data_IF_297371632596
#
_entry.id   IF_297371632596
#
_cell.length_a   1.000
_cell.length_b   1.000
_cell.length_c   1.000
_cell.angle_alpha   90.00
_cell.angle_beta   90.00
_cell.angle_gamma   90.00
#
_symmetry.space_group_name_H-M   'P 1'
#
loop_
_entity.id
_entity.type
_entity.pdbx_description
1 polymer ?
#
# COMPACT_ATOMS: atom_id res chain seq x y z
N UNK A 1 11.70 -26.06 -16.81
CA UNK A 1 11.31 -26.59 -15.39
C UNK A 1 11.70 -25.99 -14.74
N UNK A 2 10.86 -24.71 -13.61
CA UNK A 2 11.64 -24.45 -12.51
C UNK A 2 11.58 -25.88 -11.64
N UNK A 3 12.67 -26.00 -11.27
CA UNK A 3 12.85 -27.68 -10.63
C UNK A 3 12.46 -26.66 -8.53
N UNK A 4 11.53 -26.88 -8.00
CA UNK A 4 10.91 -26.62 -6.67
C UNK A 4 11.90 -27.58 -5.70
N UNK A 5 12.35 -27.18 -4.66
CA UNK A 5 12.97 -27.65 -3.42
C UNK A 5 11.64 -27.70 -2.48
N UNK A 6 11.67 -29.20 -2.06
CA UNK A 6 10.20 -29.62 -1.31
C UNK A 6 10.15 -28.58 -0.07
N UNK A 7 10.83 -28.84 0.54
CA UNK A 7 10.96 -28.03 1.70
C UNK A 7 10.21 -26.64 1.97
N UNK A 8 10.66 -25.39 1.23
CA UNK A 8 10.55 -24.24 1.74
C UNK A 8 9.27 -23.51 0.73
N UNK A 9 8.97 -24.15 0.06
CA UNK A 9 8.00 -23.80 -1.24
C UNK A 9 6.40 -24.02 -1.62
N UNK A 10 5.75 -24.73 -0.34
CA UNK A 10 3.98 -24.56 -0.12
C UNK A 10 3.92 -24.28 1.39
N UNK A 11 2.32 -23.83 0.95
CA UNK A 11 2.25 -23.62 2.30
C UNK A 11 1.29 -24.52 3.25
N UNK A 12 1.36 -24.88 4.33
CA UNK A 12 1.40 -25.89 4.82
C UNK A 12 -0.45 -26.52 5.16
N UNK A 13 -0.98 -27.70 4.56
CA UNK A 13 -2.34 -27.99 4.83
C UNK A 13 -2.89 -27.98 6.23
N UNK A 14 -1.99 -27.90 7.02
CA UNK A 14 -2.11 -28.32 7.91
C UNK A 14 -1.92 -27.51 8.91
N UNK A 15 -2.52 -27.73 10.56
CA UNK A 15 -2.34 -26.75 12.09
C UNK A 15 -1.10 -26.38 11.75
N UNK A 16 -0.68 -25.45 12.19
CA UNK A 16 0.46 -24.72 12.50
C UNK A 16 1.01 -25.03 14.01
N UNK A 17 1.98 -24.92 14.13
CA UNK A 17 2.29 -25.10 15.97
C UNK A 17 2.49 -23.56 16.23
N UNK A 18 2.10 -23.79 17.67
CA UNK A 18 2.12 -22.16 18.23
C UNK A 18 3.45 -21.47 18.18
N UNK A 19 3.32 -20.47 18.11
CA UNK A 19 4.81 -19.27 18.07
C UNK A 19 4.77 -19.51 19.96
N UNK A 20 5.39 -20.12 20.30
CA UNK A 20 6.18 -20.08 21.90
C UNK A 20 7.49 -19.92 22.29
N UNK A 21 8.45 -19.46 21.32
CA UNK A 21 9.83 -18.85 21.49
C UNK A 21 10.14 -18.08 20.22
N UNK A 22 11.40 -17.26 20.41
CA UNK A 22 11.93 -16.71 19.26
C UNK A 22 12.31 -17.56 18.07
N UNK A 23 12.67 -18.79 18.14
CA UNK A 23 12.85 -19.69 17.35
C UNK A 23 12.05 -21.20 17.35
N UNK A 24 11.24 -21.19 18.25
CA UNK A 24 10.08 -22.25 17.96
C UNK A 24 8.25 -21.99 17.93
N UNK A 25 7.91 -22.76 16.48
CA UNK A 25 6.62 -22.55 16.21
C UNK A 25 6.38 -22.21 14.58
N UNK A 26 5.52 -21.98 14.12
CA UNK A 26 4.79 -21.93 12.55
C UNK A 26 4.95 -23.37 12.37
N UNK A 27 6.24 -23.30 11.13
CA UNK A 27 6.36 -24.83 10.67
C UNK A 27 6.66 -25.99 11.85
N UNK A 28 5.90 -27.05 11.04
CA UNK A 28 6.39 -27.91 12.25
C UNK A 28 7.47 -28.71 12.13
N UNK A 29 8.43 -28.99 11.09
CA UNK A 29 9.93 -29.57 11.01
C UNK A 29 10.60 -28.68 10.67
N UNK A 30 10.69 -27.36 10.00
CA UNK A 30 11.74 -26.51 9.42
C UNK A 30 11.52 -25.09 10.75
N UNK A 31 12.68 -24.61 11.14
CA UNK A 31 13.42 -24.18 12.51
C UNK A 31 12.50 -22.54 11.80
N UNK A 32 11.53 -21.90 12.64
CA UNK A 32 11.06 -20.62 12.30
C UNK A 32 11.25 -19.87 13.28
N UNK A 33 12.08 -18.63 12.60
CA UNK A 33 12.29 -17.05 13.62
C UNK A 33 11.23 -16.55 13.86
N UNK A 34 10.74 -15.69 14.87
CA UNK A 34 9.55 -14.31 14.93
C UNK A 34 9.99 -13.50 14.52
N UNK A 35 11.26 -13.44 14.76
CA UNK A 35 11.53 -12.33 13.42
C UNK A 35 12.83 -11.90 12.58
N UNK A 36 12.58 -11.57 10.92
CA UNK A 36 13.44 -12.00 10.21
C UNK A 36 14.81 -10.72 10.71
N UNK A 37 15.62 -11.50 11.14
CA UNK A 37 17.63 -10.76 11.39
C UNK A 37 18.33 -10.63 10.31
N UNK A 38 18.42 -9.50 9.52
CA UNK A 38 19.82 -9.44 8.86
C UNK A 38 20.92 -9.27 9.00
N UNK A 39 21.70 -10.18 9.92
CA UNK A 39 23.05 -10.34 10.23
C UNK A 39 22.90 -9.28 11.36
N UNK A 40 22.33 -9.09 11.98
CA UNK A 40 22.08 -7.70 13.27
C UNK A 40 22.35 -8.41 14.82
N UNK A 41 23.80 -9.07 15.29
CA UNK A 41 23.58 -9.82 16.44
C UNK A 41 23.06 -9.36 18.15
N UNK A 42 22.64 -8.32 17.67
CA UNK A 42 22.02 -7.50 18.75
C UNK A 42 20.87 -7.21 18.78
N UNK A 43 19.92 -7.34 17.79
CA UNK A 43 18.85 -7.71 17.33
C UNK A 43 18.31 -8.99 17.94
N UNK A 44 19.43 -10.39 18.19
CA UNK A 44 18.95 -11.28 17.96
C UNK A 44 19.26 -11.26 19.54
N UNK A 45 20.20 -10.83 19.99
CA UNK A 45 20.21 -10.99 21.44
C UNK A 45 19.30 -10.24 22.10
N UNK A 46 18.50 -9.32 21.96
CA UNK A 46 17.33 -8.36 22.54
C UNK A 46 16.25 -9.01 22.65
N UNK A 47 15.78 -9.67 21.38
CA UNK A 47 14.52 -10.67 21.91
C UNK A 47 14.75 -11.98 22.77
N UNK A 48 16.68 -12.28 22.33
CA UNK A 48 16.34 -14.06 23.22
C UNK A 48 16.40 -13.26 24.73
N UNK A 49 16.86 -11.95 25.32
CA UNK A 49 16.57 -11.42 26.97
C UNK A 49 15.27 -11.47 26.99
N UNK A 50 14.48 -10.80 26.21
CA UNK A 50 13.34 -10.18 26.63
C UNK A 50 12.71 -11.02 27.11
N UNK A 51 11.74 -10.74 28.61
CA UNK A 51 10.71 -11.46 29.27
C UNK A 51 9.89 -11.66 28.18
N UNK A 52 9.66 -13.45 28.28
CA UNK A 52 8.55 -13.91 27.85
C UNK A 52 7.23 -13.52 27.74
N UNK A 53 6.88 -12.82 29.03
CA UNK A 53 5.34 -12.02 28.93
C UNK A 53 5.34 -11.01 28.38
N UNK A 54 6.61 -10.12 28.14
CA UNK A 54 6.64 -9.14 26.88
C UNK A 54 6.45 -9.07 25.40
N UNK A 55 6.64 -10.69 25.19
CA UNK A 55 6.57 -11.58 23.55
C UNK A 55 5.31 -11.70 23.55
N UNK A 56 4.48 -12.53 24.49
CA UNK A 56 3.25 -12.80 24.43
C UNK A 56 2.21 -12.37 23.73
N UNK A 57 2.17 -11.21 23.87
CA UNK A 57 0.75 -10.43 22.55
C UNK A 57 1.27 -10.71 21.11
N UNK A 58 2.65 -10.29 21.16
CA UNK A 58 2.78 -10.36 19.79
C UNK A 58 2.97 -11.87 19.27
N UNK A 59 3.08 -12.96 20.25
CA UNK A 59 2.80 -14.76 19.65
C UNK A 59 1.30 -14.82 19.27
N UNK A 60 0.61 -14.52 20.28
CA UNK A 60 -1.06 -14.57 19.90
C UNK A 60 -1.18 -13.55 18.89
N UNK A 61 -0.59 -12.49 18.44
CA UNK A 61 -1.08 -11.90 17.10
C UNK A 61 -0.57 -12.61 16.28
N UNK A 62 0.42 -13.06 16.13
CA UNK A 62 1.02 -14.31 14.66
C UNK A 62 0.38 -15.23 14.68
N UNK A 63 0.12 -15.77 15.80
CA UNK A 63 -0.32 -17.38 15.50
C UNK A 63 -1.91 -17.19 15.51
N UNK A 64 -2.89 -16.02 15.84
CA UNK A 64 -3.92 -15.42 15.39
C UNK A 64 -4.59 -15.40 13.66
N UNK A 65 -3.27 -15.02 13.04
CA UNK A 65 -2.68 -14.72 11.80
C UNK A 65 -2.16 -15.69 10.91
N UNK A 66 -1.58 -16.34 11.51
CA UNK A 66 -0.98 -17.89 11.11
C UNK A 66 -2.38 -18.88 10.95
N UNK A 67 -3.35 -18.90 11.97
CA UNK A 67 -4.49 -20.00 11.94
C UNK A 67 -5.71 -19.30 11.03
N UNK A 68 -5.31 -18.05 10.47
CA UNK A 68 -6.26 -18.00 9.61
C UNK A 68 -6.02 -19.26 8.05
N UNK A 69 -7.74 -20.00 7.99
CA UNK A 69 -7.19 -20.86 7.04
C UNK A 69 -7.90 -20.33 5.43
N UNK A 70 -6.92 -20.56 4.49
CA UNK A 70 -7.30 -20.05 3.35
C UNK A 70 -7.42 -20.65 2.33
N UNK A 71 -8.17 -20.43 0.95
CA UNK A 71 -8.47 -21.68 0.05
C UNK A 71 -8.07 -20.73 -1.38
N UNK A 72 -7.54 -21.68 -2.75
CA UNK A 72 -7.71 -21.26 -4.00
C UNK A 72 -9.10 -20.67 -4.05
N UNK A 73 -9.35 -19.76 -4.85
CA UNK A 73 -10.35 -19.46 -5.40
C UNK A 73 -10.52 -19.28 -7.32
N UNK A 74 -10.94 -21.15 -7.26
CA UNK A 74 -10.97 -21.66 -8.39
C UNK A 74 -11.62 -20.91 -9.94
N UNK A 75 -12.32 -20.42 -9.73
CA UNK A 75 -13.32 -19.32 -10.46
C UNK A 75 -12.35 -18.56 -10.92
N UNK A 76 -11.66 -17.77 -10.34
CA UNK A 76 -10.59 -16.65 -10.81
C UNK A 76 -9.53 -17.51 -11.21
N UNK A 77 -8.90 -18.68 -10.41
CA UNK A 77 -7.68 -19.17 -11.26
C UNK A 77 -7.65 -19.56 -12.71
N UNK A 78 -8.98 -19.80 -12.56
CA UNK A 78 -9.52 -20.37 -14.24
C UNK A 78 -9.49 -19.29 -15.01
N UNK A 79 -9.77 -18.43 -15.08
CA UNK A 79 -9.47 -17.09 -15.94
C UNK A 79 -7.98 -16.67 -15.61
N UNK A 80 -7.77 -16.67 -15.34
CA UNK A 80 -6.11 -16.20 -14.86
C UNK A 80 -5.14 -16.82 -15.99
N UNK A 81 -5.49 -18.52 -15.64
CA UNK A 81 -5.23 -19.73 -16.32
C UNK A 81 -4.87 -19.16 -18.38
N UNK A 82 -6.26 -18.93 -18.38
CA UNK A 82 -6.62 -18.61 -19.94
C UNK A 82 -6.07 -17.26 -20.22
N UNK A 83 -6.24 -16.26 -19.60
CA UNK A 83 -5.18 -15.00 -19.80
C UNK A 83 -3.62 -15.40 -20.13
N UNK A 84 -3.22 -16.39 -18.94
CA UNK A 84 -1.93 -16.44 -19.14
C UNK A 84 -1.84 -17.28 -20.36
N UNK A 85 -2.55 -18.49 -20.49
CA UNK A 85 -2.05 -19.25 -21.88
C UNK A 85 -2.39 -18.14 -23.22
N UNK A 86 -3.12 -17.58 -22.97
CA UNK A 86 -3.23 -16.11 -23.98
C UNK A 86 -2.00 -15.30 -24.85
N UNK A 87 -1.42 -15.40 -23.71
CA UNK A 87 0.16 -14.43 -23.61
C UNK A 87 0.30 -13.55 -23.14
N UNK A 88 -0.90 -13.08 -21.82
CA UNK A 88 -0.99 -11.92 -20.96
C UNK A 88 -1.53 -11.13 -21.54
N UNK A 89 -0.72 -10.15 -20.83
CA UNK A 89 -1.16 -8.28 -21.30
C UNK A 89 -2.68 -7.88 -20.46
N UNK A 90 -3.40 -8.73 -20.04
CA UNK A 90 -4.78 -8.64 -19.33
C UNK A 90 -4.38 -8.21 -18.09
N UNK A 91 -5.25 -7.00 -17.56
CA UNK A 91 -5.00 -7.29 -15.80
C UNK A 91 -4.03 -6.92 -15.46
N UNK A 92 -2.85 -6.37 -16.14
CA UNK A 92 -1.76 -6.12 -15.48
C UNK A 92 -1.09 -7.87 -15.47
N UNK A 93 -0.95 -8.26 -16.17
CA UNK A 93 -0.69 -9.42 -16.14
C UNK A 93 0.52 -9.19 -17.46
N UNK A 94 1.57 -9.18 -16.89
CA UNK A 94 2.69 -8.89 -18.00
C UNK A 94 2.73 -9.76 -19.71
N UNK A 95 3.09 -9.27 -20.31
CA UNK A 95 3.32 -9.73 -21.62
C UNK A 95 4.67 -11.74 -21.92
N UNK A 96 4.17 -12.23 -21.98
CA UNK A 96 4.65 -13.51 -22.75
C UNK A 96 5.68 -13.63 -23.67
N UNK A 97 5.78 -12.47 -24.83
CA UNK A 97 6.52 -11.81 -25.65
C UNK A 97 7.25 -11.12 -24.94
N UNK A 98 8.76 -11.15 -25.60
CA UNK A 98 9.86 -9.94 -25.16
C UNK A 98 9.57 -9.00 -26.88
N UNK A 99 9.61 -7.78 -26.13
CA UNK A 99 9.89 -6.66 -27.46
C UNK A 99 10.92 -6.71 -28.09
N UNK A 100 10.86 -6.79 -30.14
CA UNK A 100 11.38 -6.94 -30.83
C UNK A 100 12.69 -5.99 -30.44
N UNK A 101 13.95 -6.29 -30.81
CA UNK A 101 15.45 -5.60 -30.54
C UNK A 101 15.43 -4.35 -32.06
N UNK A 102 15.42 -3.36 -32.15
CA UNK A 102 15.60 -2.32 -33.28
C UNK A 102 16.40 -2.72 -34.17
N UNK A 103 16.28 -2.73 -35.25
CA UNK A 103 17.11 -2.95 -36.65
C UNK A 103 18.34 -1.88 -36.53
N UNK A 104 19.39 -2.76 -36.69
CA UNK A 104 20.26 -1.66 -36.98
C UNK A 104 20.28 -0.84 -38.03
N UNK A 105 20.48 0.42 -38.16
CA UNK A 105 20.63 1.55 -38.99
C UNK A 105 21.44 1.31 -40.03
N UNK A 106 21.41 1.41 -41.45
CA UNK A 106 22.32 1.82 -42.02
C UNK A 106 22.73 2.96 -42.37
N UNK A 107 23.54 3.30 -41.68
CA UNK A 107 23.71 4.96 -41.41
C UNK A 107 25.13 4.99 -40.79
N UNK A 108 26.34 5.93 -41.57
CA UNK A 108 27.18 6.43 -41.07
C UNK A 108 27.31 7.71 -39.68
N UNK A 109 26.24 7.99 -39.31
CA UNK A 109 26.07 8.93 -38.73
C UNK A 109 26.17 8.69 -37.23
N UNK A 110 27.43 9.19 -36.79
CA UNK A 110 27.33 9.07 -35.28
C UNK A 110 26.27 8.90 -34.12
N UNK A 111 25.11 10.18 -34.62
CA UNK A 111 24.34 10.34 -33.72
C UNK A 111 22.94 9.58 -33.97
N UNK A 112 22.67 8.81 -35.11
CA UNK A 112 21.93 7.58 -34.99
C UNK A 112 22.22 6.71 -34.71
N UNK A 113 23.63 6.71 -34.72
CA UNK A 113 24.14 4.98 -34.19
C UNK A 113 24.12 5.29 -32.75
N UNK A 114 24.41 6.30 -31.89
CA UNK A 114 23.82 6.22 -30.40
C UNK A 114 22.87 5.97 -30.27
N UNK A 115 21.51 7.18 -31.03
CA UNK A 115 20.18 6.90 -30.22
C UNK A 115 19.95 5.13 -31.06
N UNK A 116 19.92 4.58 -31.62
CA UNK A 116 20.06 3.14 -31.85
C UNK A 116 20.16 2.21 -30.68
N UNK A 117 21.50 2.61 -29.98
CA UNK A 117 22.17 1.90 -29.01
C UNK A 117 21.80 2.14 -27.81
N UNK A 118 21.14 3.06 -27.58
CA UNK A 118 20.37 3.38 -26.55
C UNK A 118 19.00 3.42 -26.22
N UNK A 119 18.14 2.92 -27.64
CA UNK A 119 17.30 2.14 -27.78
C UNK A 119 17.27 0.83 -27.64
N UNK A 120 18.50 -0.01 -28.14
CA UNK A 120 18.35 -1.45 -27.97
C UNK A 120 18.80 -1.53 -26.44
N UNK A 121 19.53 -0.87 -25.65
CA UNK A 121 19.43 -0.73 -24.04
C UNK A 121 18.13 -1.07 -23.49
N UNK A 122 17.87 -0.04 -23.82
CA UNK A 122 16.01 0.19 -23.56
C UNK A 122 15.35 -0.86 -23.83
N UNK A 123 15.29 -1.72 -24.78
CA UNK A 123 14.43 -2.64 -25.19
C UNK A 123 14.86 -3.66 -24.28
N UNK A 124 16.72 -3.73 -24.17
CA UNK A 124 16.83 -5.25 -23.33
C UNK A 124 16.89 -4.87 -22.12
N UNK A 125 16.65 -3.83 -21.56
CA UNK A 125 15.81 -3.64 -19.87
C UNK A 125 14.60 -4.01 -19.70
N UNK A 126 13.97 -3.36 -20.81
CA UNK A 126 12.72 -3.77 -20.55
C UNK A 126 12.19 -5.10 -20.90
N UNK A 127 13.20 -5.65 -21.80
CA UNK A 127 12.97 -7.63 -21.42
C UNK A 127 13.55 -8.25 -20.59
N UNK A 128 14.49 -7.61 -19.76
CA UNK A 128 15.15 -8.29 -18.52
C UNK A 128 13.70 -8.52 -17.51
N UNK A 129 13.31 -6.91 -17.57
CA UNK A 129 12.14 -6.64 -16.42
C UNK A 129 10.78 -7.58 -16.54
N UNK A 130 10.57 -8.06 -17.63
CA UNK A 130 9.78 -8.60 -18.70
C UNK A 130 9.62 -9.87 -17.85
N UNK A 131 11.14 -10.27 -18.37
CA UNK A 131 11.53 -11.73 -17.98
C UNK A 131 11.24 -12.53 -16.66
N UNK A 132 11.77 -11.06 -15.55
CA UNK A 132 11.40 -11.29 -13.84
C UNK A 132 10.07 -11.22 -13.62
N UNK A 133 9.09 -10.42 -14.30
CA UNK A 133 7.91 -10.55 -14.41
C UNK A 133 7.02 -11.97 -14.23
N UNK A 134 7.15 -12.12 -15.62
CA UNK A 134 7.05 -13.61 -16.00
C UNK A 134 7.24 -14.85 -15.05
N UNK A 135 8.51 -15.03 -14.54
CA UNK A 135 9.28 -15.73 -13.64
C UNK A 135 7.98 -15.93 -12.52
N UNK A 136 8.12 -14.39 -11.73
CA UNK A 136 7.36 -14.41 -10.37
C UNK A 136 5.88 -14.83 -10.97
N UNK A 137 4.79 -14.37 -11.64
CA UNK A 137 4.23 -15.22 -12.02
C UNK A 137 3.85 -16.52 -11.99
N UNK A 138 4.44 -17.05 -13.12
CA UNK A 138 4.52 -18.72 -13.02
C UNK A 138 4.86 -19.37 -11.56
N UNK A 139 5.96 -18.78 -11.08
CA UNK A 139 5.86 -19.29 -9.65
C UNK A 139 4.60 -19.33 -8.85
N UNK A 140 4.08 -18.10 -8.79
CA UNK A 140 2.77 -17.92 -7.87
C UNK A 140 1.74 -19.08 -8.42
N UNK A 141 1.34 -19.14 -9.86
CA UNK A 141 0.79 -19.62 -10.65
C UNK A 141 0.88 -21.42 -10.79
N UNK A 142 2.49 -21.23 -10.33
CA UNK A 142 2.97 -23.04 -9.70
C UNK A 142 2.51 -23.48 -8.22
N UNK A 143 2.38 -22.28 -7.38
CA UNK A 143 1.85 -22.76 -6.09
C UNK A 143 0.10 -22.46 -6.15
N UNK A 144 -0.46 -22.00 -7.00
CA UNK A 144 -2.17 -21.94 -7.07
C UNK A 144 -2.31 -23.18 -7.38
N UNK A 145 -2.28 -23.89 -8.30
CA UNK A 145 -2.50 -24.57 -9.61
C UNK A 145 -2.34 -26.41 -8.50
N UNK A 146 -1.05 -26.29 -7.24
CA UNK A 146 -0.87 -26.95 -6.59
C UNK A 146 -1.92 -26.94 -5.34
N UNK A 147 -2.24 -26.29 -4.96
CA UNK A 147 -2.99 -25.96 -3.79
C UNK A 147 -4.08 -26.28 -4.37
N UNK A 148 -4.32 -26.06 -5.47
CA UNK A 148 -6.28 -25.84 -5.98
C UNK A 148 -7.38 -26.60 -5.52
N UNK A 149 -6.76 -27.81 -5.23
CA UNK A 149 -7.63 -29.09 -4.69
C UNK A 149 -7.65 -29.13 -3.18
N UNK A 150 -6.24 -28.93 -2.54
CA UNK A 150 -6.92 -28.85 -0.92
C UNK A 150 -7.86 -27.91 -0.21
N UNK A 151 -8.37 -28.75 0.67
CA UNK A 151 -9.80 -27.93 1.44
C UNK A 151 -9.20 -26.43 2.04
N UNK A 152 -7.60 -26.10 2.35
CA UNK A 152 -7.36 -24.91 2.70
C UNK A 152 -5.91 -25.44 3.55
N UNK A 153 -5.08 -24.37 3.34
CA UNK A 153 -3.80 -24.31 3.89
C UNK A 153 -4.21 -22.78 4.64
N UNK A 154 -2.75 -22.45 5.29
CA UNK A 154 -2.11 -21.81 6.44
C UNK A 154 -0.89 -20.90 5.66
N UNK A 155 -1.07 -19.61 6.55
CA UNK A 155 0.07 -18.74 6.22
C UNK A 155 0.96 -18.09 8.10
N UNK A 156 1.94 -19.18 8.41
CA UNK A 156 2.30 -18.83 9.04
C UNK A 156 2.87 -17.31 8.94
N UNK A 157 3.42 -16.67 10.14
CA UNK A 157 3.63 -14.75 9.84
C UNK A 157 4.85 -15.01 10.66
N UNK A 158 5.67 -13.97 10.69
CA UNK A 158 6.93 -13.82 10.92
C UNK A 158 6.96 -11.89 11.00
N UNK A 159 7.71 -11.46 11.99
CA UNK A 159 8.04 -9.88 12.30
C UNK A 159 8.95 -9.73 11.62
N UNK A 160 9.27 -8.17 11.03
CA UNK A 160 10.34 -7.27 10.68
C UNK A 160 10.76 -6.48 12.09
N UNK A 161 12.10 -5.98 12.18
CA UNK A 161 12.69 -5.45 13.28
C UNK A 161 11.59 -4.68 13.85
N UNK A 162 10.83 -3.85 12.84
CA UNK A 162 9.90 -2.62 13.52
C UNK A 162 8.54 -3.11 13.95
N UNK A 163 8.03 -4.95 14.24
CA UNK A 163 6.90 -5.33 14.58
C UNK A 163 5.87 -5.34 13.51
N UNK A 164 6.27 -5.64 12.20
CA UNK A 164 5.11 -5.56 11.09
C UNK A 164 5.45 -6.96 10.85
N UNK A 165 4.13 -7.89 10.75
CA UNK A 165 4.05 -8.86 10.21
C UNK A 165 3.64 -8.93 8.67
N UNK A 166 4.66 -10.19 8.25
CA UNK A 166 4.30 -10.78 7.07
C UNK A 166 4.55 -12.44 7.02
N UNK A 167 3.73 -13.06 5.78
CA UNK A 167 3.18 -14.12 5.82
C UNK A 167 5.04 -14.91 5.34
N UNK A 168 5.42 -15.91 5.89
CA UNK A 168 7.08 -16.57 5.53
C UNK A 168 6.95 -17.44 4.26
N UNK A 169 5.91 -17.87 3.75
CA UNK A 169 5.83 -18.10 2.35
C UNK A 169 5.88 -17.01 1.14
N UNK A 170 6.90 -17.05 0.49
CA UNK A 170 7.50 -15.96 -0.19
C UNK A 170 6.15 -15.32 -1.23
N UNK A 171 5.76 -16.68 -2.07
CA UNK A 171 5.53 -16.31 -3.65
C UNK A 171 3.85 -15.82 -3.49
N UNK A 172 3.16 -17.08 -3.36
CA UNK A 172 1.72 -17.04 -3.20
C UNK A 172 1.09 -17.07 -1.72
N UNK A 173 0.94 -15.43 -1.24
CA UNK A 173 0.38 -15.04 -0.10
C UNK A 173 -0.63 -13.79 -0.38
N UNK A 174 -1.42 -13.49 0.44
CA UNK A 174 -2.56 -12.23 0.71
C UNK A 174 -1.83 -10.73 0.86
N UNK A 175 -0.16 -10.92 0.87
CA UNK A 175 0.06 -9.29 1.08
C UNK A 175 0.66 -9.50 -0.69
N UNK A 176 0.63 -10.18 -1.40
CA UNK A 176 0.92 -10.20 -2.69
C UNK A 176 0.19 -8.88 -3.68
N UNK A 177 0.85 -8.99 -4.85
CA UNK A 177 -0.27 -8.16 -5.77
C UNK A 177 -2.11 -8.56 -5.73
N UNK A 178 -2.47 -8.22 -6.43
CA UNK A 178 -3.99 -8.34 -7.21
C UNK A 178 -3.92 -9.78 -7.72
N UNK A 179 -3.24 -10.16 -8.24
CA UNK A 179 -3.34 -11.85 -8.64
C UNK A 179 -3.24 -12.49 -7.56
N UNK A 180 -2.59 -12.11 -6.32
CA UNK A 180 -2.50 -13.20 -5.35
C UNK A 180 -3.50 -12.69 -4.68
N UNK A 181 -4.10 -11.91 -4.74
CA UNK A 181 -5.44 -11.37 -3.51
C UNK A 181 -6.63 -11.81 -3.83
N UNK A 182 -7.08 -11.54 -5.32
CA UNK A 182 -8.01 -12.27 -6.16
C UNK A 182 -7.96 -13.43 -6.10
N UNK A 183 -7.28 -14.08 -6.30
CA UNK A 183 -6.44 -15.37 -6.65
C UNK A 183 -6.96 -16.61 -4.45
N UNK A 184 -6.65 -15.48 -3.58
CA UNK A 184 -7.04 -15.98 -2.41
C UNK A 184 -8.41 -15.75 -2.08
N UNK A 185 -8.72 -16.74 -0.78
CA UNK A 185 -10.51 -16.64 -0.33
C UNK A 185 -10.10 -17.74 1.30
N UNK A 186 -10.98 -16.83 1.77
CA UNK A 186 -10.78 -17.65 3.52
C UNK A 186 -11.84 -19.23 3.35
N UNK A 187 -10.82 -19.92 3.36
CA UNK A 187 -11.54 -21.25 3.37
C UNK A 187 -12.93 -22.06 4.41
N UNK A 188 -13.17 -21.13 5.67
CA UNK A 188 -13.86 -20.96 6.34
C UNK A 188 -15.03 -19.69 5.40
N UNK A 189 -16.46 -20.15 4.86
CA UNK A 189 -16.73 -19.31 4.84
C UNK A 189 -18.35 -18.81 5.84
N UNK A 190 -19.07 -17.57 5.55
CA UNK A 190 -19.94 -17.07 7.10
C UNK A 190 -21.01 -16.17 6.29
N UNK A 191 -21.90 -16.69 6.44
CA UNK A 191 -23.39 -16.34 6.17
C UNK A 191 -23.23 -14.43 6.14
N UNK A 192 -23.92 -13.85 4.87
CA UNK A 192 -23.32 -12.57 4.97
C UNK A 192 -24.35 -11.98 6.34
N UNK A 193 -26.01 -12.31 6.50
CA UNK A 193 -26.88 -11.69 7.31
C UNK A 193 -26.95 -10.45 7.06
N UNK A 194 -27.64 -9.83 8.01
CA UNK A 194 -28.27 -8.09 7.78
C UNK A 194 -27.49 -7.51 6.82
N UNK A 195 -26.13 -7.40 7.05
CA UNK A 195 -25.12 -6.10 7.07
C UNK A 195 -23.92 -7.04 5.48
N UNK A 196 -23.84 -8.15 5.69
CA UNK A 196 -22.66 -8.43 4.83
C UNK A 196 -22.78 -8.24 3.12
N UNK A 197 -23.97 -8.43 2.66
CA UNK A 197 -24.24 -7.98 1.18
C UNK A 197 -24.16 -6.49 0.61
N UNK A 198 -24.26 -5.77 2.29
CA UNK A 198 -23.94 -4.53 2.02
C UNK A 198 -22.65 -3.67 1.96
N UNK A 199 -21.98 -4.35 2.55
CA UNK A 199 -20.24 -4.75 2.76
C UNK A 199 -19.72 -5.12 1.90
N UNK A 200 -20.53 -6.13 0.86
CA UNK A 200 -19.55 -6.80 -0.04
C UNK A 200 -19.42 -5.55 -1.40
N UNK A 201 -21.10 -5.09 -1.40
CA UNK A 201 -21.60 -4.67 -2.26
C UNK A 201 -20.24 -2.49 -2.34
N UNK A 202 -20.11 -2.34 -0.96
CA UNK A 202 -19.02 -1.20 -0.61
C UNK A 202 -17.49 -1.86 -1.19
N UNK A 203 -17.34 -3.02 -0.55
CA UNK A 203 -15.84 -3.61 -1.17
C UNK A 203 -15.88 -3.40 -2.59
N UNK A 204 -16.52 -3.88 -3.11
CA UNK A 204 -16.96 -3.85 -4.83
C UNK A 204 -16.31 -2.48 -5.28
N UNK A 205 -16.93 -1.80 -4.93
CA UNK A 205 -16.78 -0.08 -5.21
C UNK A 205 -15.69 0.40 -4.55
N UNK A 206 -14.79 -0.20 -3.52
CA UNK A 206 -13.37 0.11 -3.19
C UNK A 206 -12.68 -0.61 -4.08
N UNK A 207 -12.27 -2.14 -4.67
CA UNK A 207 -11.61 -2.18 -5.27
C UNK A 207 -11.94 -2.44 -6.74
N UNK A 208 -12.79 -1.56 -7.10
CA UNK A 208 -13.03 -1.06 -8.51
C UNK A 208 -12.27 0.44 -8.69
N UNK A 209 -12.17 1.33 -7.60
CA UNK A 209 -11.60 2.79 -7.07
C UNK A 209 -11.84 3.24 -7.93
N UNK A 210 -11.15 4.10 -8.45
CA UNK A 210 -11.58 5.38 -9.74
C UNK A 210 -11.77 7.07 -8.78
N UNK A 211 -12.13 7.23 -8.03
CA UNK A 211 -12.82 7.84 -6.96
C UNK A 211 -14.13 7.61 -6.40
N UNK A 212 -14.52 6.60 -6.86
CA UNK A 212 -15.49 5.39 -6.40
C UNK A 212 -15.87 5.75 -4.84
N UNK A 213 -14.32 4.85 -4.37
CA UNK A 213 -13.66 4.82 -3.38
C UNK A 213 -13.93 5.92 -1.95
N UNK A 214 -13.80 7.24 -2.87
CA UNK A 214 -14.12 8.15 -2.19
C UNK A 214 -15.66 8.84 -1.79
N UNK A 215 -16.50 7.88 -2.36
CA UNK A 215 -17.53 8.33 -2.19
C UNK A 215 -18.04 8.02 -0.78
N UNK A 216 -19.26 8.10 -0.54
CA UNK A 216 -19.89 8.09 1.07
C UNK A 216 -20.23 6.52 0.97
N UNK A 217 -20.56 6.02 1.88
CA UNK A 217 -20.95 4.18 2.09
C UNK A 217 -22.36 3.96 1.51
N UNK A 218 -23.08 4.48 0.74
CA UNK A 218 -24.31 4.68 0.30
C UNK A 218 -24.02 5.21 -0.82
N UNK A 219 -23.15 6.21 -1.60
CA UNK A 219 -22.93 6.30 -2.81
C UNK A 219 -21.70 5.20 -3.28
N UNK A 220 -21.19 4.44 -2.42
CA UNK A 220 -20.79 3.18 -2.92
C UNK A 220 -21.42 1.94 -3.00
N UNK A 221 -22.63 1.84 -2.31
CA UNK A 221 -23.61 0.95 -2.49
C UNK A 221 -24.59 1.06 -4.02
N UNK A 222 -24.73 2.49 -4.09
CA UNK A 222 -25.91 2.78 -5.55
C UNK A 222 -25.00 2.65 -6.60
N UNK A 223 -23.39 3.04 -6.62
CA UNK A 223 -22.77 2.65 -7.76
C UNK A 223 -22.82 0.81 -8.01
N UNK A 224 -22.43 0.39 -6.77
CA UNK A 224 -22.75 -1.39 -7.14
C UNK A 224 -24.18 -1.42 -7.90
N UNK A 225 -25.47 -0.88 -7.53
CA UNK A 225 -26.39 -1.29 -7.67
C UNK A 225 -26.49 -0.71 -9.11
N UNK A 226 -26.18 0.05 -9.73
CA UNK A 226 -26.78 0.94 -10.82
C UNK A 226 -25.44 0.42 -12.19
N UNK A 227 -24.64 -1.06 -11.55
CA UNK A 227 -23.89 -1.91 -12.35
C UNK A 227 -24.19 -3.59 -12.05
N UNK A 228 -25.31 -3.50 -11.84
CA UNK A 228 -25.59 -4.95 -11.71
C UNK A 228 -25.43 -5.58 -12.84
N UNK A 229 -25.88 -5.56 -13.98
CA UNK A 229 -25.39 -5.94 -15.36
C UNK A 229 -24.25 -5.92 -15.65
N UNK A 230 -23.22 -5.48 -15.31
CA UNK A 230 -22.30 -5.47 -15.42
C UNK A 230 -21.21 -6.29 -14.85
N UNK A 231 -21.79 -6.70 -13.24
CA UNK A 231 -21.44 -7.59 -12.14
C UNK A 231 -21.73 -8.62 -13.03
N UNK A 232 -22.92 -9.09 -12.98
CA UNK A 232 -23.36 -10.24 -13.66
C UNK A 232 -22.75 -10.77 -14.73
N UNK A 233 -22.85 -9.85 -15.50
CA UNK A 233 -21.48 -10.01 -16.79
C UNK A 233 -20.19 -10.87 -16.96
N UNK A 234 -19.78 -9.70 -16.40
CA UNK A 234 -18.41 -10.41 -15.50
C UNK A 234 -18.03 -11.50 -14.57
N UNK A 235 -19.34 -11.95 -14.34
CA UNK A 235 -19.25 -12.99 -13.56
C UNK A 235 -19.41 -14.57 -14.33
N UNK A 236 -20.16 -14.50 -14.97
CA UNK A 236 -20.50 -15.18 -15.86
C UNK A 236 -19.68 -15.73 -16.99
N UNK A 237 -19.15 -14.24 -18.02
CA UNK A 237 -18.82 -14.35 -19.32
C UNK A 237 -17.53 -13.42 -19.10
N UNK A 238 -16.41 -13.65 -18.20
CA UNK A 238 -15.02 -12.51 -16.91
C UNK A 238 -14.52 -12.20 -18.94
N UNK A 239 -13.97 -12.97 -19.20
CA UNK A 239 -13.09 -13.00 -21.08
C UNK A 239 -14.17 -12.88 -22.21
N UNK A 240 -15.23 -13.00 -22.08
CA UNK A 240 -16.37 -12.99 -23.51
C UNK A 240 -17.26 -11.86 -23.63
N UNK A 241 -17.34 -11.60 -22.64
CA UNK A 241 -18.47 -10.26 -22.28
C UNK A 241 -18.04 -9.18 -22.47
N UNK A 242 -18.43 -8.14 -22.12
CA UNK A 242 -18.20 -6.81 -21.47
C UNK A 242 -16.62 -6.26 -20.64
N UNK A 243 -16.19 -7.60 -19.94
CA UNK A 243 -15.08 -7.20 -19.22
C UNK A 243 -15.11 -5.71 -18.72
N UNK A 244 -16.17 -5.45 -17.78
CA UNK A 244 -16.35 -4.62 -17.02
C UNK A 244 -14.94 -4.43 -16.06
N UNK A 245 -15.08 -5.59 -15.09
CA UNK A 245 -14.02 -5.95 -14.29
C UNK A 245 -12.64 -5.43 -14.79
N UNK A 246 -12.01 -5.33 -16.17
CA UNK A 246 -10.79 -4.52 -16.29
C UNK A 246 -10.94 -3.33 -16.15
N UNK A 247 -11.56 -2.59 -15.73
CA UNK A 247 -11.70 -1.37 -15.78
C UNK A 247 -11.65 -0.63 -14.12
N UNK A 248 -11.65 -1.48 -13.65
CA UNK A 248 -11.01 -1.47 -11.54
C UNK A 248 -9.46 -1.18 -11.78
N UNK A 249 -9.21 -0.55 -10.85
CA UNK A 249 -7.58 -0.41 -10.01
C UNK A 249 -6.90 -1.69 -9.79
N UNK A 250 -8.08 -2.83 -9.38
CA UNK A 250 -7.68 -3.93 -8.43
C UNK A 250 -8.83 -4.94 -9.59
N UNK A 251 -8.48 -5.47 -10.81
CA UNK A 251 -8.98 -6.44 -11.76
C UNK A 251 -9.49 -7.51 -11.36
N UNK A 252 -8.37 -8.22 -10.63
CA UNK A 252 -9.22 -9.62 -10.10
C UNK A 252 -9.78 -9.84 -9.27
N UNK A 253 -9.50 -9.12 -7.79
CA UNK A 253 -10.75 -8.60 -6.67
C UNK A 253 -11.40 -8.04 -7.54
N UNK A 254 -11.83 -7.76 -8.21
CA UNK A 254 -13.13 -6.77 -8.64
C UNK A 254 -13.58 -8.12 -9.13
N UNK A 255 -12.91 -8.67 -10.16
CA UNK A 255 -13.81 -9.78 -10.64
C UNK A 255 -14.00 -11.14 -9.64
N UNK A 256 -13.44 -11.42 -8.64
CA UNK A 256 -13.52 -12.30 -7.60
C UNK A 256 -14.72 -11.60 -6.63
N UNK A 257 -15.06 -10.46 -6.42
CA UNK A 257 -16.15 -9.80 -5.79
C UNK A 257 -17.75 -9.96 -6.49
N UNK A 258 -17.66 -9.57 -8.07
CA UNK A 258 -18.38 -9.97 -8.97
C UNK A 258 -18.62 -10.72 -8.76
N UNK A 259 -18.21 -12.14 -9.32
CA UNK A 259 -18.76 -13.37 -8.68
C UNK A 259 -19.58 -13.71 -7.69
N UNK A 260 -18.57 -13.60 -6.48
CA UNK A 260 -19.36 -13.58 -5.38
C UNK A 260 -20.54 -12.34 -5.00
N UNK A 261 -20.85 -11.19 -5.37
CA UNK A 261 -21.92 -11.01 -5.40
C UNK A 261 -23.63 -11.09 -6.50
N UNK A 262 -22.36 -12.23 -7.38
CA UNK A 262 -23.68 -12.47 -8.24
C UNK A 262 -24.68 -13.74 -7.91
N UNK A 263 -23.40 -14.80 -7.01
CA UNK A 263 -24.08 -15.42 -6.25
C UNK A 263 -25.34 -15.15 -5.12
N UNK A 264 -24.81 -14.18 -3.99
CA UNK A 264 -25.36 -13.76 -3.72
C UNK A 264 -27.01 -12.82 -3.73
N UNK A 265 -26.54 -12.11 -4.42
CA UNK A 265 -28.01 -12.03 -5.22
C UNK A 265 -29.38 -12.89 -6.06
N UNK A 266 -28.51 -13.35 -6.38
CA UNK A 266 -29.04 -14.97 -7.55
C UNK A 266 -29.99 -15.39 -6.35
N UNK A 267 -29.61 -15.65 -5.02
CA UNK A 267 -30.16 -16.47 -4.33
C UNK A 267 -31.65 -15.79 -3.52
N UNK A 268 -32.60 -16.65 -3.28
CA UNK A 268 -33.73 -16.19 -3.13
C UNK A 268 -33.25 -15.37 -1.65
N UNK A 269 -32.65 -15.98 -0.83
CA UNK A 269 -32.13 -15.41 0.65
C UNK A 269 -30.36 -14.70 0.52
N UNK A 270 -30.35 -14.01 0.24
CA UNK A 270 -28.66 -12.87 -0.34
C UNK A 270 -27.88 -13.38 1.11
N UNK A 271 -28.82 -13.05 2.55
CA UNK A 271 -28.67 -12.91 3.97
C UNK A 271 -27.41 -14.09 4.35
N UNK A 272 -28.39 -15.13 4.05
CA UNK A 272 -27.90 -17.20 3.95
C UNK A 272 -26.94 -17.21 2.93
N UNK A 273 -26.39 -16.92 1.70
CA UNK A 273 -25.40 -16.99 1.09
C UNK A 273 -24.18 -17.11 2.03
N UNK A 274 -23.34 -18.27 1.55
CA UNK A 274 -22.03 -18.23 2.44
C UNK A 274 -21.42 -17.71 1.78
N UNK A 275 -20.19 -16.86 2.33
CA UNK A 275 -19.30 -15.96 1.44
C UNK A 275 -17.75 -16.83 1.83
N UNK A 276 -17.12 -16.29 0.89
CA UNK A 276 -15.61 -16.42 1.27
C UNK A 276 -14.76 -15.31 1.33
N UNK A 277 -15.20 -14.23 0.78
CA UNK A 277 -14.61 -13.17 0.53
C UNK A 277 -13.91 -12.30 1.33
N UNK A 278 -13.01 -12.25 1.68
CA UNK A 278 -12.09 -11.21 2.45
C UNK A 278 -12.64 -9.98 2.14
N UNK A 279 -13.39 -9.08 2.92
CA UNK A 279 -13.66 -7.75 2.88
C UNK A 279 -12.58 -6.81 3.24
N UNK A 280 -12.01 -5.78 2.65
CA UNK A 280 -11.03 -5.34 3.05
C UNK A 280 -11.53 -3.65 3.28
N UNK A 281 -10.84 -3.30 4.79
CA UNK A 281 -11.33 -1.92 5.44
C UNK A 281 -9.62 -1.56 5.46
N UNK A 282 -9.51 -0.34 4.70
CA UNK A 282 -7.73 0.09 4.81
C UNK A 282 -7.79 1.60 5.51
N UNK A 283 -6.86 1.56 6.32
CA UNK A 283 -6.88 3.33 6.94
C UNK A 283 -6.32 4.77 5.99
N UNK A 284 -6.73 5.33 5.45
CA UNK A 284 -6.30 6.21 4.62
C UNK A 284 -4.76 7.14 5.15
N UNK A 285 -3.77 6.39 4.63
CA UNK A 285 -2.55 7.30 5.24
C UNK A 285 -2.42 6.91 6.88
N UNK A 286 -2.23 5.42 7.42
CA UNK A 286 -2.04 5.54 8.30
C UNK A 286 -0.78 6.15 9.62
N UNK A 287 -0.16 6.37 8.50
CA UNK A 287 1.43 7.00 8.98
C UNK A 287 1.00 8.29 9.58
N UNK A 288 0.48 9.11 8.88
CA UNK A 288 0.13 10.27 9.37
C UNK A 288 -1.14 10.45 10.32
N UNK A 289 -2.04 9.36 9.91
CA UNK A 289 -3.07 9.32 11.70
C UNK A 289 -1.94 9.34 12.74
N UNK A 290 -1.50 8.38 12.81
CA UNK A 290 -0.21 8.00 14.05
C UNK A 290 0.02 9.60 14.67
N UNK A 291 0.81 10.09 13.42
CA UNK A 291 1.30 11.18 13.34
C UNK A 291 -0.03 12.29 14.59
N UNK A 292 -0.79 12.27 13.43
CA UNK A 292 -1.83 13.50 14.19
C UNK A 292 -2.58 13.29 15.42
N UNK A 293 -2.44 11.59 15.93
CA UNK A 293 -2.70 11.15 17.19
C UNK A 293 -1.96 12.00 18.31
N UNK A 294 0.00 11.43 18.15
CA UNK A 294 0.70 11.68 18.83
C UNK A 294 0.89 13.22 18.88
N UNK A 295 0.77 14.25 17.68
CA UNK A 295 0.36 15.65 17.87
C UNK A 295 -0.85 15.90 18.68
N UNK A 296 -1.73 15.33 18.69
CA UNK A 296 -3.48 15.67 19.33
C UNK A 296 -3.58 16.81 18.46
N UNK A 297 -3.60 16.46 17.02
CA UNK A 297 -4.77 17.75 15.98
C UNK A 297 -6.20 17.00 16.63
N UNK A 298 -6.09 17.96 17.68
CA UNK A 298 -7.86 18.19 18.07
C UNK A 298 -8.58 16.74 19.14
N UNK A 299 -8.05 16.52 19.91
CA UNK A 299 -9.42 16.62 21.15
C UNK A 299 -8.99 16.41 22.19
N UNK A 300 -8.82 17.77 22.96
CA UNK A 300 -9.34 17.81 24.24
C UNK A 300 -10.10 19.47 24.75
N UNK A 301 -11.43 18.99 24.89
CA UNK A 301 -12.19 20.34 25.78
C UNK A 301 -11.44 20.39 27.04
N UNK A 302 -10.76 21.43 27.39
CA UNK A 302 -10.19 21.34 28.51
C UNK A 302 -11.87 22.01 29.82
N UNK A 303 -12.17 20.65 29.65
CA UNK A 303 -13.13 20.86 30.89
C UNK A 303 -13.33 19.98 31.62
N UNK A 304 -12.37 18.82 31.94
CA UNK A 304 -12.14 17.54 32.57
C UNK A 304 -10.98 16.91 33.54
N UNK A 305 -9.60 17.61 32.87
CA UNK A 305 -8.18 16.99 33.17
C UNK A 305 -7.61 17.47 34.05
N UNK A 306 -8.48 19.00 34.87
CA UNK A 306 -7.47 19.83 35.77
C UNK A 306 -7.13 19.27 37.30
N UNK A 307 -7.57 17.85 37.29
CA UNK A 307 -7.69 17.49 39.04
C UNK A 307 -6.93 15.64 39.36
N UNK A 308 -6.26 15.46 38.45
CA UNK A 308 -5.54 13.87 38.83
C UNK A 308 -4.31 14.25 38.52
N UNK A 309 -3.22 14.42 38.08
CA UNK A 309 -1.98 14.72 38.08
C UNK A 309 -1.40 15.50 38.56
N UNK A 310 -0.93 15.82 39.76
CA UNK A 310 -0.24 16.66 40.68
C UNK A 310 0.20 15.86 41.71
N UNK A 311 1.20 15.13 41.46
CA UNK A 311 2.59 14.92 42.40
C UNK A 311 3.82 14.51 41.44
N UNK A 312 4.79 14.97 41.77
CA UNK A 312 6.02 15.28 41.29
C UNK A 312 7.20 15.81 40.87
N UNK A 313 7.47 17.42 40.79
CA UNK A 313 8.81 17.29 40.14
C UNK A 313 9.27 17.34 39.29
N UNK A 314 9.32 17.95 38.47
CA UNK A 314 10.18 18.64 37.04
C UNK A 314 9.71 19.92 36.78
N UNK A 315 10.22 21.14 36.78
CA UNK A 315 9.92 22.57 36.72
C UNK A 315 10.45 23.05 35.38
N UNK A 316 11.04 22.51 34.65
CA UNK A 316 11.75 22.85 33.22
C UNK A 316 10.63 22.44 32.24
N UNK A 317 9.12 21.52 32.21
CA UNK A 317 8.81 21.07 31.02
C UNK A 317 7.41 21.80 31.38
N UNK A 318 7.20 22.90 32.87
CA UNK A 318 6.08 23.65 32.18
C UNK A 318 6.19 25.46 31.69
N UNK A 319 7.14 26.12 31.06
CA UNK A 319 7.18 27.25 30.39
C UNK A 319 7.03 26.93 29.34
N UNK A 320 7.58 25.99 28.62
CA UNK A 320 7.94 25.35 26.68
C UNK A 320 6.38 25.40 26.68
N UNK A 321 5.25 24.63 27.58
CA UNK A 321 3.69 24.65 27.04
C UNK A 321 2.75 25.81 26.84
N UNK A 322 3.05 26.64 27.44
CA UNK A 322 1.85 27.54 27.91
C UNK A 322 1.78 28.87 26.75
N UNK A 323 3.36 29.02 26.04
CA UNK A 323 3.37 29.98 24.72
C UNK A 323 3.25 29.29 23.21
N UNK A 324 3.32 27.71 23.53
CA UNK A 324 3.12 27.13 21.95
C UNK A 324 1.79 27.26 21.58
N UNK A 325 0.72 27.30 22.69
CA UNK A 325 -0.75 26.81 22.61
C UNK A 325 -1.87 27.47 22.00
N UNK A 326 -1.40 28.49 21.64
CA UNK A 326 -2.83 30.08 21.20
C UNK A 326 -2.67 29.95 19.91
N UNK A 327 -1.59 30.04 19.15
CA UNK A 327 -1.75 30.33 17.76
C UNK A 327 -1.89 29.45 16.96
N UNK A 328 -1.74 27.59 17.17
CA UNK A 328 -1.67 26.57 16.82
C UNK A 328 -3.01 26.07 16.41
N UNK A 329 -3.98 26.47 17.40
CA UNK A 329 -5.17 25.86 17.12
C UNK A 329 -6.29 25.50 16.00
N UNK A 330 -5.80 26.30 15.22
CA UNK A 330 -7.12 26.35 13.77
C UNK A 330 -5.78 25.15 13.08
N UNK A 331 -4.74 25.50 12.97
CA UNK A 331 -4.10 24.83 11.60
C UNK A 331 -4.26 23.12 12.43
N UNK A 332 -3.84 22.69 13.58
CA UNK A 332 -3.99 21.02 13.82
C UNK A 332 -5.31 20.55 13.81
N UNK A 333 -6.78 21.66 13.81
CA UNK A 333 -7.76 20.50 13.19
C UNK A 333 -7.75 20.27 11.89
N UNK A 334 -6.71 20.85 10.94
CA UNK A 334 -7.48 20.50 9.47
C UNK A 334 -6.57 19.23 9.59
N UNK A 335 -5.43 18.62 10.27
CA UNK A 335 -4.53 17.58 9.43
C UNK A 335 -5.25 16.50 10.10
N UNK A 336 -6.05 16.11 11.26
CA UNK A 336 -6.97 15.19 12.08
C UNK A 336 -7.68 14.91 10.93
N UNK A 337 -8.99 16.07 10.35
CA UNK A 337 -9.89 15.82 9.46
C UNK A 337 -9.25 15.63 8.06
N UNK A 338 -8.44 15.74 7.89
CA UNK A 338 -7.78 15.36 6.73
C UNK A 338 -7.58 14.11 6.70
N UNK A 339 -7.49 13.49 7.53
CA UNK A 339 -6.68 11.63 7.64
C UNK A 339 -8.13 10.89 8.44
N UNK A 340 -9.04 11.38 8.58
CA UNK A 340 -10.15 10.86 8.68
C UNK A 340 -10.28 10.23 10.46
N UNK A 341 -9.69 10.84 11.27
CA UNK A 341 -9.66 10.99 12.86
C UNK A 341 -11.11 11.57 12.96
N UNK A 342 -11.68 12.62 12.63
CA UNK A 342 -12.62 13.37 12.72
C UNK A 342 -13.32 12.56 12.26
N UNK A 343 -14.70 12.52 13.07
CA UNK A 343 -16.27 12.33 11.96
C UNK A 343 -16.56 13.15 10.90
N UNK A 344 -16.63 13.09 9.65
CA UNK A 344 -17.34 13.35 8.68
C UNK A 344 -17.96 12.21 7.95
N UNK A 345 -18.89 13.12 7.26
CA UNK A 345 -20.12 12.49 6.41
C UNK A 345 -19.87 11.71 5.00
N UNK A 346 -18.73 12.37 4.22
CA UNK A 346 -17.70 11.57 3.45
C UNK A 346 -16.17 11.11 4.31
N UNK A 347 -15.43 10.09 3.50
CA UNK A 347 -14.60 9.81 3.98
C UNK A 347 -13.52 10.89 3.04
N UNK A 348 -12.30 11.85 3.95
CA UNK A 348 -11.77 12.90 3.98
C UNK A 348 -10.29 12.08 2.74
N UNK A 349 -9.60 12.81 1.92
CA UNK A 349 -8.78 12.66 1.19
C UNK A 349 -7.42 12.98 1.03
N UNK A 350 -6.89 12.98 2.03
CA UNK A 350 -5.77 14.05 1.82
C UNK A 350 -4.53 14.02 1.00
N UNK A 351 -4.69 13.43 0.06
CA UNK A 351 -3.93 13.49 -1.10
C UNK A 351 -4.27 14.29 -2.11
N UNK A 352 -6.09 14.30 -2.62
CA UNK A 352 -6.47 15.30 -3.17
C UNK A 352 -6.33 16.97 -2.80
N UNK A 353 -6.25 16.84 -1.00
CA UNK A 353 -6.37 18.06 -0.03
C UNK A 353 -4.82 18.71 -1.00
N UNK A 354 -3.55 17.88 -0.61
CA UNK A 354 -2.61 18.29 -0.94
C UNK A 354 -2.24 18.43 -2.52
N UNK A 355 -2.55 17.69 -3.32
CA UNK A 355 -2.42 17.96 -4.59
C UNK A 355 -3.22 19.42 -5.09
N UNK A 356 -4.20 19.95 -4.43
CA UNK A 356 -4.72 21.13 -4.46
C UNK A 356 -3.94 21.83 -3.84
N UNK A 357 -3.53 22.25 -2.73
CA UNK A 357 -2.10 23.14 -2.07
C UNK A 357 -1.33 23.31 -2.99
N UNK A 358 -0.70 21.75 -3.69
CA UNK A 358 0.65 22.37 -4.69
C UNK A 358 0.00 22.92 -6.22
N UNK A 359 -1.30 22.63 -6.75
CA UNK A 359 -1.80 23.01 -7.48
C UNK A 359 -2.10 24.91 -7.36
N UNK A 360 -2.30 25.28 -5.99
CA UNK A 360 -2.58 26.90 -5.73
C UNK A 360 -1.14 27.57 -5.52
N UNK A 361 -0.16 26.86 -4.96
CA UNK A 361 1.42 27.01 -5.40
C UNK A 361 1.90 27.40 -6.58
N UNK A 362 1.98 26.34 -7.56
CA UNK A 362 2.11 25.91 -8.75
C UNK A 362 1.40 27.52 -9.66
N UNK A 363 0.34 27.55 -9.55
CA UNK A 363 -0.42 28.54 -10.42
C UNK A 363 0.46 30.07 -9.75
N UNK A 364 0.46 30.20 -8.90
CA UNK A 364 1.09 31.74 -7.80
C UNK A 364 2.72 31.83 -8.60
N UNK A 365 3.29 30.18 -8.54
CA UNK A 365 4.76 30.69 -9.38
C UNK A 365 4.77 30.58 -10.40
N UNK A 366 3.53 30.23 -11.38
CA UNK A 366 3.57 30.21 -12.81
C UNK A 366 3.22 32.06 -13.22
N UNK A 367 2.46 32.84 -12.59
CA UNK A 367 2.83 33.99 -12.63
C UNK A 367 3.68 35.27 -12.48
N UNK A 368 4.84 34.49 -12.23
CA UNK A 368 6.12 35.35 -11.66
C UNK A 368 6.93 35.30 -13.01
N UNK A 369 7.54 36.31 -13.41
CA UNK A 369 8.49 36.58 -13.93
C UNK A 369 9.53 35.28 -13.91
N UNK A 370 10.11 34.86 -15.50
CA UNK A 370 10.82 33.61 -15.55
C UNK A 370 12.14 34.20 -15.47
N UNK A 371 12.20 35.33 -15.91
CA UNK A 371 13.95 36.23 -15.77
C UNK A 371 14.69 36.08 -14.27
N UNK A 372 13.35 36.17 -13.27
CA UNK A 372 13.25 36.53 -11.61
C UNK A 372 13.73 35.42 -11.12
N UNK A 373 12.82 34.64 -11.59
CA UNK A 373 12.11 33.13 -10.81
C UNK A 373 12.10 31.89 -11.67
N UNK A 374 13.08 31.17 -11.92
CA UNK A 374 13.69 29.78 -13.00
C UNK A 374 12.41 29.06 -13.06
N UNK A 375 11.70 28.83 -11.52
CA UNK A 375 10.50 28.11 -11.48
C UNK A 375 9.36 28.38 -11.96
N UNK A 376 8.90 29.74 -12.41
CA UNK A 376 7.91 30.06 -13.44
C UNK A 376 7.50 29.09 -14.48
N UNK A 377 8.44 28.79 -14.90
CA UNK A 377 8.72 28.10 -16.58
C UNK A 377 8.13 26.55 -16.26
N UNK A 378 8.65 26.08 -15.22
CA UNK A 378 8.62 24.47 -14.61
C UNK A 378 7.11 24.46 -14.04
N UNK A 379 6.58 25.74 -13.10
CA UNK A 379 5.22 25.91 -12.68
C UNK A 379 4.17 25.69 -14.22
N UNK A 380 4.23 26.50 -14.95
CA UNK A 380 3.61 26.67 -15.76
C UNK A 380 3.41 25.30 -17.10
N UNK A 381 4.64 24.65 -16.61
CA UNK A 381 4.58 22.88 -17.63
C UNK A 381 3.54 22.32 -16.82
N UNK A 382 4.17 22.37 -14.93
CA UNK A 382 3.12 21.30 -14.42
C UNK A 382 1.74 20.97 -14.08
N UNK A 383 1.23 22.40 -14.20
CA UNK A 383 0.03 23.19 -13.79
C UNK A 383 -1.18 22.07 -13.78
N UNK A 384 -0.71 21.85 -15.44
CA UNK A 384 -2.24 20.63 -15.95
C UNK A 384 -1.99 19.40 -15.99
N UNK A 385 -0.90 19.18 -14.90
CA UNK A 385 -0.17 17.05 -14.12
C UNK A 385 -0.22 17.24 -12.96
N UNK A 386 -0.61 18.19 -12.01
CA UNK A 386 -0.86 18.12 -10.55
C UNK A 386 -2.46 17.72 -10.41
N UNK A 387 -2.89 16.12 -9.68
CA UNK A 387 -3.42 15.38 -9.72
C UNK A 387 -3.08 14.37 -8.68
N UNK A 388 -3.97 14.08 -7.91
CA UNK A 388 -4.23 13.00 -6.66
C UNK A 388 -3.31 11.90 -6.71
N UNK A 389 -2.85 11.39 -8.19
CA UNK A 389 -2.24 10.76 -8.58
C UNK A 389 -0.68 10.86 -8.72
N UNK A 390 -0.26 12.01 -8.69
CA UNK A 390 0.80 12.49 -9.00
C UNK A 390 1.45 12.48 -7.60
N UNK A 391 1.17 13.02 -6.70
CA UNK A 391 1.57 13.34 -5.26
C UNK A 391 1.11 12.37 -4.38
N UNK A 392 -0.01 11.26 -4.55
CA UNK A 392 -0.07 10.11 -3.36
C UNK A 392 1.12 9.33 -3.08
N UNK A 393 2.06 8.79 -3.99
CA UNK A 393 2.87 7.88 -3.77
C UNK A 393 4.03 8.61 -2.59
N UNK A 394 4.66 10.05 -3.10
CA UNK A 394 5.42 10.98 -2.32
C UNK A 394 4.85 11.33 -0.76
N UNK A 395 3.43 11.68 -1.04
CA UNK A 395 2.76 12.42 0.55
C UNK A 395 3.04 10.84 1.01
N UNK A 396 2.79 9.57 0.50
CA UNK A 396 2.54 8.59 1.26
C UNK A 396 3.90 7.43 1.86
N UNK A 397 4.63 8.10 1.61
CA UNK A 397 6.10 7.62 1.94
C UNK A 397 6.83 8.87 2.48
N UNK A 398 6.58 9.99 2.36
CA UNK A 398 7.43 10.97 3.09
C UNK A 398 7.04 10.67 4.92
N UNK A 399 6.27 10.06 5.47
CA UNK A 399 5.90 9.85 6.68
C UNK A 399 6.58 8.69 7.49
N UNK A 400 7.18 7.65 6.42
CA UNK A 400 7.96 6.80 6.46
C UNK A 400 9.51 7.17 5.97
N UNK A 401 9.70 8.12 6.01
CA UNK A 401 11.18 8.42 5.90
C UNK A 401 11.97 8.84 4.39
N UNK A 402 11.64 8.85 3.59
CA UNK A 402 11.40 9.10 2.02
C UNK A 402 12.47 10.52 2.06
N UNK A 403 13.58 10.34 1.53
CA UNK A 403 14.37 11.56 1.29
C UNK A 403 13.76 12.68 0.03
N UNK A 404 14.60 13.71 -0.37
CA UNK A 404 14.17 14.39 -1.57
C UNK A 404 14.12 14.10 -2.88
N UNK A 405 15.36 13.03 -2.71
CA UNK A 405 15.83 12.43 -3.74
C UNK A 405 14.89 11.31 -4.43
N UNK A 406 14.59 10.51 -2.98
CA UNK A 406 13.48 9.14 -3.65
C UNK A 406 11.99 10.02 -3.97
N UNK A 407 11.48 10.98 -3.36
CA UNK A 407 10.41 11.79 -3.19
C UNK A 407 10.62 12.09 -5.06
N UNK A 408 11.64 12.82 -5.51
CA UNK A 408 11.61 12.97 -6.77
C UNK A 408 11.43 12.22 -7.68
N UNK A 409 12.07 11.37 -7.71
CA UNK A 409 12.00 10.18 -8.06
C UNK A 409 11.01 9.60 -8.63
N UNK A 410 10.15 9.03 -7.43
CA UNK A 410 8.28 8.92 -7.42
C UNK A 410 7.78 9.69 -8.43
N UNK A 411 7.98 11.13 -8.35
CA UNK A 411 6.99 11.88 -8.94
C UNK A 411 7.68 11.64 -10.69
N UNK A 412 9.17 11.77 -10.78
CA UNK A 412 10.02 11.42 -12.11
C UNK A 412 9.49 10.23 -12.95
N UNK A 413 9.02 9.24 -12.24
CA UNK A 413 7.96 8.31 -12.63
C UNK A 413 6.81 8.38 -13.39
N UNK A 414 5.67 8.87 -12.12
CA UNK A 414 4.44 9.43 -12.41
C UNK A 414 4.31 9.90 -13.68
N UNK A 415 5.22 11.34 -14.08
CA UNK A 415 5.13 12.11 -15.21
C UNK A 415 5.53 11.26 -16.36
N UNK A 416 6.87 10.41 -16.16
CA UNK A 416 7.19 9.63 -17.48
C UNK A 416 5.98 8.57 -17.98
N UNK A 417 5.17 7.91 -17.09
CA UNK A 417 4.00 7.49 -17.28
C UNK A 417 2.51 7.72 -17.81
N UNK A 418 3.11 9.63 -17.94
CA UNK A 418 1.62 10.10 -18.49
C UNK A 418 2.10 10.66 -19.63
N UNK A 419 3.52 10.60 -20.43
CA UNK A 419 3.97 10.67 -21.84
C UNK A 419 4.05 12.50 -21.96
N UNK A 420 3.65 13.58 -21.00
CA UNK A 420 3.54 14.74 -20.79
C UNK A 420 4.50 15.58 -21.14
N UNK A 421 5.54 15.08 -20.84
CA UNK A 421 6.97 16.40 -21.18
C UNK A 421 7.70 14.91 -21.98
N UNK A 422 8.24 15.76 -23.34
CA UNK A 422 9.16 14.99 -24.37
C UNK A 422 10.61 15.05 -23.66
N UNK A 423 11.11 16.05 -23.47
CA UNK A 423 12.28 16.33 -23.08
C UNK A 423 12.94 15.68 -21.77
N UNK A 424 13.37 14.80 -21.81
CA UNK A 424 14.13 13.55 -20.25
C UNK A 424 15.09 14.92 -19.23
N UNK A 425 15.59 16.17 -19.74
CA UNK A 425 16.01 17.11 -19.01
C UNK A 425 15.18 18.19 -18.20
N UNK A 426 14.21 18.50 -19.16
CA UNK A 426 13.00 19.19 -18.56
C UNK A 426 11.89 18.14 -17.44
N UNK A 427 11.86 16.93 -17.88
CA UNK A 427 11.37 16.16 -16.75
C UNK A 427 12.00 15.93 -15.38
N UNK A 428 13.33 15.95 -15.48
CA UNK A 428 14.40 16.13 -14.25
C UNK A 428 14.00 17.33 -13.53
N UNK A 429 14.30 18.68 -14.22
CA UNK A 429 13.89 19.82 -13.57
C UNK A 429 12.54 19.76 -12.93
N UNK A 430 11.75 19.62 -13.91
CA UNK A 430 10.00 19.31 -13.56
C UNK A 430 9.58 18.65 -12.38
N UNK A 431 10.73 17.51 -12.03
CA UNK A 431 9.94 16.10 -10.82
C UNK A 431 10.48 17.01 -9.77
N UNK A 432 11.92 18.06 -10.04
CA UNK A 432 12.30 17.98 -8.79
C UNK A 432 11.72 19.64 -7.90
N UNK A 433 11.23 20.49 -9.01
CA UNK A 433 10.59 21.48 -8.46
C UNK A 433 9.02 20.96 -8.16
N UNK A 434 8.60 20.18 -8.90
CA UNK A 434 7.05 19.59 -7.98
C UNK A 434 7.12 18.53 -6.25
N UNK A 435 8.46 17.48 -6.48
CA UNK A 435 8.88 16.75 -5.19
C UNK A 435 9.12 18.32 -4.12
N UNK A 436 9.65 19.45 -4.73
CA UNK A 436 10.23 20.22 -3.51
C UNK A 436 8.86 21.16 -3.07
N UNK A 437 7.61 21.32 -3.95
CA UNK A 437 6.41 21.77 -3.57
C UNK A 437 5.84 21.25 -2.79
N UNK A 438 5.39 19.75 -3.21
CA UNK A 438 4.98 18.59 -2.66
C UNK A 438 5.04 18.56 -1.11
N UNK A 439 6.45 18.46 -1.05
CA UNK A 439 6.60 18.61 0.65
C UNK A 439 6.51 20.01 1.10
N UNK A 440 6.85 21.04 0.58
CA UNK A 440 6.45 22.06 1.28
C UNK A 440 4.91 22.12 1.46
N UNK A 441 3.77 21.73 1.09
CA UNK A 441 2.43 21.61 0.95
C UNK A 441 2.25 20.52 2.29
N UNK A 442 3.09 19.71 2.30
CA UNK A 442 2.83 18.50 3.40
C UNK A 442 3.21 19.23 4.29
N UNK A 443 4.44 19.84 4.41
CA UNK A 443 4.56 20.61 5.94
C UNK A 443 3.90 21.32 6.63
N UNK A 444 3.33 22.49 5.16
CA UNK A 444 2.45 23.15 5.62
C UNK A 444 0.77 23.09 6.39
N UNK A 445 0.37 22.00 5.84
CA UNK A 445 -0.72 21.05 6.30
C UNK A 445 -0.42 20.15 7.11
N UNK A 446 0.81 19.55 7.80
CA UNK A 446 1.07 18.94 8.92
C UNK A 446 2.34 19.28 9.77
N UNK A 447 2.38 20.32 10.43
CA UNK A 447 3.17 21.27 11.13
C UNK A 447 3.62 20.21 12.15
N UNK A 448 2.74 19.61 13.11
CA UNK A 448 3.08 18.82 14.30
C UNK A 448 3.79 17.69 13.60
N UNK A 449 3.58 16.79 12.92
CA UNK A 449 3.99 15.92 11.99
C UNK A 449 5.32 15.77 11.61
N UNK A 450 5.69 16.86 11.25
CA UNK A 450 6.98 17.56 10.78
C UNK A 450 8.25 18.04 11.98
N UNK A 451 7.32 18.22 13.21
CA UNK A 451 7.81 18.76 14.25
C UNK A 451 8.29 17.97 15.10
N UNK A 452 7.25 16.47 15.33
CA UNK A 452 7.38 15.31 15.49
C UNK A 452 8.84 14.44 14.95
N UNK A 453 8.70 14.73 13.68
CA UNK A 453 9.99 13.84 12.55
C UNK A 453 11.48 14.68 13.06
N UNK A 454 11.03 15.73 13.26
CA UNK A 454 12.15 16.88 13.56
C UNK A 454 13.11 16.37 15.29
N UNK A 455 12.28 16.42 16.03
CA UNK A 455 12.75 15.79 17.31
C UNK A 455 12.94 14.25 17.22
N UNK A 456 12.45 13.60 16.81
CA UNK A 456 12.63 12.65 16.53
C UNK A 456 14.28 12.21 16.10
N UNK A 457 14.84 12.59 14.71
CA UNK A 457 15.73 12.55 13.89
C UNK A 457 16.75 13.59 15.00
N UNK A 458 16.72 14.76 15.79
CA UNK A 458 17.46 14.93 16.87
C UNK A 458 18.00 14.59 17.61
N UNK A 459 17.25 13.54 18.16
CA UNK A 459 17.33 12.42 19.59
C UNK A 459 18.20 11.47 18.79
N UNK A 460 17.83 11.09 18.03
CA UNK A 460 18.62 10.40 16.84
C UNK A 460 20.00 10.52 16.56
N UNK A 461 20.26 11.92 16.20
CA UNK A 461 21.75 12.23 16.08
C UNK A 461 22.31 11.88 16.99
N UNK A 462 21.79 12.60 18.62
CA UNK A 462 22.51 12.93 19.66
C UNK A 462 23.12 11.04 20.11
N UNK A 463 21.97 10.58 19.97
CA UNK A 463 22.72 8.97 20.60
C UNK A 463 23.52 8.42 19.70
N UNK A 464 23.15 8.69 18.62
CA UNK A 464 24.45 8.01 17.74
C UNK A 464 25.85 9.10 17.90
N UNK A 465 25.78 10.22 17.91
CA UNK A 465 26.82 10.84 18.20
C UNK A 465 27.49 10.10 19.49
N UNK A 466 26.85 9.89 20.37
CA UNK A 466 27.41 9.14 21.24
C UNK A 466 28.24 7.78 21.22
N UNK A 467 27.72 6.83 20.00
CA UNK A 467 27.87 5.63 19.69
C UNK A 467 26.87 4.73 20.21
N UNK A 468 25.79 5.12 20.73
CA UNK A 468 24.92 4.40 21.31
C UNK A 468 23.70 4.01 19.78
N UNK A 469 22.98 2.81 19.78
CA UNK A 469 22.36 2.41 19.41
C UNK A 469 20.61 2.61 19.94
N UNK A 470 19.83 3.03 19.22
CA UNK A 470 18.41 3.82 19.96
C UNK A 470 17.57 2.10 19.91
N UNK A 471 16.80 1.88 20.88
CA UNK A 471 16.43 0.90 21.29
C UNK A 471 14.90 1.57 22.28
N UNK A 472 13.94 1.12 21.27
CA UNK A 472 12.77 1.77 21.83
C UNK A 472 11.70 -0.03 22.17
N UNK A 473 10.64 0.08 23.29
CA UNK A 473 9.96 -0.82 23.56
C UNK A 473 8.72 -1.14 23.32
N UNK A 474 7.50 -1.01 22.35
CA UNK A 474 6.35 -1.44 21.91
C UNK A 474 5.95 -1.44 23.37
N UNK A 475 4.97 -1.02 24.29
CA UNK A 475 3.59 -1.31 25.06
C UNK A 475 2.70 -1.29 24.45
N UNK A 476 2.14 -2.54 24.21
CA UNK A 476 0.60 -3.08 24.17
C UNK A 476 -0.10 -2.44 25.91
N UNK A 477 -0.67 -1.78 25.79
CA UNK A 477 -1.64 -1.41 26.74
C UNK A 477 -3.16 -1.76 26.60
#
# INVERSE_FOLDING_TARGET
MLQFHPHHHWPPCTCLYYLVWYDKGAYLFLPSYVMRIHGARQQREAIKRAPRKALEPAFEALNTLGNTKWRINKRVLGVIDRIWASGGRLADLVDREDVPLPEEPDTEDEAEIRKWKWKVRSVKKENSERHSQRCDIELKLAVARKMKDEDGFFYPHNLDFRGRAYPMHPYLNHLGSDLCRGILEFAEGRPLGKSGLRWLKIHLANVYAGGVDKLSYEGRVAFTENHLEDIFDSADRPLEGRRWWLSAEDPFQCLATCINLSEALRSSSPETTISHMPVHQDGSCNGLQHYAALGRDKVMEYSAFGRLLWKSDYVIWNLCNFLFLKEATSLFQLGAAAVNLVAGEKPADVYSGIAARVLDIMQRDAQKDPATEPNALRARLLISQVDRKLVKQTVMTSVYGVTYIGARDQIKRRLKERCAIADEGEVFSASCYAAKTTLTALGEMFEAARSIMSWLGDCAKVSLSCFWSIHLIVKIV
#
